data_IF_531686384222
#
_entry.id   IF_531686384222
#
_cell.length_a   1.000
_cell.length_b   1.000
_cell.length_c   1.000
_cell.angle_alpha   90.00
_cell.angle_beta   90.00
_cell.angle_gamma   90.00
#
_symmetry.space_group_name_H-M   'P 1'
#
loop_
_entity.id
_entity.type
_entity.pdbx_description
1 polymer ?
#
# COMPACT_ATOMS: atom_id res chain seq x y z
N UNK A 1 -12.69 -31.92 -18.08
CA UNK A 1 -11.11 -31.21 -18.11
C UNK A 1 -11.16 -29.87 -18.35
N UNK A 2 -11.35 -30.00 -20.01
CA UNK A 2 -11.32 -29.20 -20.93
C UNK A 2 -11.88 -27.10 -20.87
N UNK A 3 -13.10 -27.54 -20.20
CA UNK A 3 -13.74 -26.31 -19.67
C UNK A 3 -13.40 -25.82 -18.52
N UNK A 4 -13.11 -26.60 -17.39
CA UNK A 4 -12.61 -26.23 -16.30
C UNK A 4 -11.36 -25.44 -16.51
N UNK A 5 -10.65 -25.94 -17.13
CA UNK A 5 -9.30 -24.90 -17.35
C UNK A 5 -9.05 -23.93 -17.83
N UNK A 6 -10.20 -23.89 -19.36
CA UNK A 6 -10.48 -22.36 -19.74
C UNK A 6 -10.80 -21.68 -18.60
N UNK A 7 -12.02 -21.99 -17.89
CA UNK A 7 -12.71 -21.01 -16.94
C UNK A 7 -11.27 -20.56 -15.98
N UNK A 8 -10.86 -21.56 -15.35
CA UNK A 8 -9.62 -21.22 -14.52
C UNK A 8 -8.58 -20.18 -14.88
N UNK A 9 -8.30 -20.00 -16.37
CA UNK A 9 -7.12 -19.37 -17.05
C UNK A 9 -8.07 -18.12 -16.98
N UNK A 10 -9.40 -18.01 -17.64
CA UNK A 10 -9.76 -16.88 -17.54
C UNK A 10 -10.05 -15.61 -16.36
N UNK A 11 -10.05 -16.90 -15.44
CA UNK A 11 -10.57 -16.08 -14.00
C UNK A 11 -9.23 -15.72 -13.25
N UNK A 12 -8.05 -16.41 -13.66
CA UNK A 12 -6.70 -15.69 -13.42
C UNK A 12 -6.32 -14.70 -14.39
N UNK A 13 -6.99 -14.76 -15.33
CA UNK A 13 -6.34 -13.63 -16.01
C UNK A 13 -7.29 -12.07 -16.01
N UNK A 14 -7.95 -12.74 -15.57
CA UNK A 14 -9.16 -11.59 -15.33
C UNK A 14 -8.50 -10.75 -13.34
N UNK A 15 -8.07 -11.49 -13.00
CA UNK A 15 -7.63 -10.93 -11.52
C UNK A 15 -5.95 -10.10 -11.80
N UNK A 16 -5.38 -10.84 -12.84
CA UNK A 16 -4.28 -9.78 -12.78
C UNK A 16 -4.63 -8.60 -13.89
N UNK A 17 -5.75 -8.52 -14.41
CA UNK A 17 -6.32 -7.16 -14.96
C UNK A 17 -6.80 -6.41 -13.64
N UNK A 18 -7.49 -6.70 -13.57
CA UNK A 18 -8.49 -5.83 -12.26
C UNK A 18 -7.11 -5.19 -11.52
N UNK A 19 -5.51 -6.10 -11.22
CA UNK A 19 -4.84 -5.38 -10.18
C UNK A 19 -4.15 -4.31 -10.89
N UNK A 20 -3.87 -4.65 -12.64
CA UNK A 20 -3.34 -3.38 -13.50
C UNK A 20 -3.74 -2.99 -13.93
N UNK A 21 -5.34 -2.52 -14.37
CA UNK A 21 -5.94 -1.58 -14.69
C UNK A 21 -6.34 -0.65 -13.69
N UNK A 22 -5.77 -0.39 -12.45
CA UNK A 22 -6.38 0.17 -11.64
C UNK A 22 -5.06 1.01 -11.58
N UNK A 23 -5.06 2.93 -10.87
CA UNK A 23 -4.61 4.12 -10.75
C UNK A 23 -3.26 3.13 -9.18
N UNK A 24 -1.97 2.95 -9.46
CA UNK A 24 -0.91 2.97 -8.41
C UNK A 24 -0.86 4.58 -7.77
N UNK A 25 -1.94 4.71 -7.54
CA UNK A 25 -1.65 6.36 -7.53
C UNK A 25 -1.75 6.60 -5.88
N UNK A 26 -1.36 7.89 -5.21
CA UNK A 26 -1.85 7.87 -3.46
C UNK A 26 -2.70 9.76 -3.78
N UNK A 27 -3.00 9.62 -5.13
CA UNK A 27 -3.81 10.69 -5.74
C UNK A 27 -4.12 12.17 -5.08
N UNK A 28 -4.51 11.42 -3.76
CA UNK A 28 -5.64 12.38 -3.20
C UNK A 28 -5.08 12.85 -2.12
N UNK A 29 -3.74 12.11 -1.82
CA UNK A 29 -2.69 12.60 -0.51
C UNK A 29 -1.60 13.53 -0.89
N UNK A 30 -2.37 14.78 -0.44
CA UNK A 30 -1.91 16.26 -0.66
C UNK A 30 -1.46 16.52 0.85
N UNK A 31 -0.92 18.01 1.01
CA UNK A 31 -0.40 18.11 2.21
C UNK A 31 -0.90 18.34 3.38
N UNK A 32 -2.61 17.89 3.32
CA UNK A 32 -3.56 17.97 4.47
C UNK A 32 -3.04 16.63 4.90
N UNK A 33 -2.35 16.07 4.60
CA UNK A 33 -2.65 14.43 5.16
C UNK A 33 -1.28 14.04 5.94
N UNK A 34 -1.51 12.99 6.76
CA UNK A 34 -0.46 12.33 7.57
C UNK A 34 0.10 11.17 7.62
N UNK A 35 1.03 10.44 7.89
CA UNK A 35 1.23 8.96 8.39
C UNK A 35 1.41 8.71 9.62
N UNK A 36 1.25 7.60 9.83
CA UNK A 36 1.55 6.77 10.82
C UNK A 36 1.92 5.22 10.80
N UNK A 37 2.90 5.09 11.07
CA UNK A 37 3.68 3.87 11.01
C UNK A 37 3.01 2.95 12.42
N UNK A 38 2.84 0.98 12.16
CA UNK A 38 3.06 0.67 13.29
C UNK A 38 3.34 -0.21 13.36
N UNK A 39 4.05 -0.72 12.45
CA UNK A 39 5.86 -1.32 12.99
C UNK A 39 6.79 -0.86 12.69
N UNK A 40 8.08 -1.59 12.98
CA UNK A 40 9.66 -1.26 12.64
C UNK A 40 10.26 0.16 13.13
N UNK A 41 11.01 1.00 12.58
CA UNK A 41 11.77 1.75 13.37
C UNK A 41 10.83 3.73 13.14
N UNK A 42 9.79 3.09 12.76
CA UNK A 42 8.82 4.63 12.67
C UNK A 42 7.49 4.07 13.53
N UNK A 43 7.61 2.82 14.14
CA UNK A 43 6.53 2.77 15.29
C UNK A 43 5.73 3.54 16.35
N UNK A 44 4.23 3.71 16.10
CA UNK A 44 3.97 5.04 15.98
C UNK A 44 4.58 6.25 16.20
N UNK A 45 5.27 6.36 15.50
CA UNK A 45 5.87 8.27 15.21
C UNK A 45 4.94 8.45 13.86
N UNK A 46 4.42 9.93 14.24
CA UNK A 46 3.74 10.37 13.22
C UNK A 46 4.68 11.26 12.25
N UNK A 47 4.50 11.24 11.14
CA UNK A 47 5.45 11.50 9.56
C UNK A 47 4.24 12.41 9.22
N UNK A 48 4.96 13.95 8.83
CA UNK A 48 4.28 15.06 8.05
C UNK A 48 3.74 14.71 6.79
N UNK A 49 3.47 15.90 6.58
CA UNK A 49 2.67 15.95 4.71
C UNK A 49 4.46 15.73 3.79
N UNK A 50 5.58 16.57 3.94
CA UNK A 50 6.79 15.99 2.85
C UNK A 50 6.85 14.43 2.82
N UNK A 51 7.00 13.51 4.25
CA UNK A 51 7.30 12.39 4.18
C UNK A 51 5.98 11.60 3.48
N UNK A 52 4.81 11.97 3.28
CA UNK A 52 3.93 11.68 2.79
C UNK A 52 3.95 11.80 0.72
N UNK A 53 4.80 13.05 0.36
CA UNK A 53 4.73 13.06 -0.87
C UNK A 53 5.95 12.46 -1.07
N UNK A 54 7.02 11.89 0.17
CA UNK A 54 8.21 11.33 -0.52
C UNK A 54 7.43 9.71 -1.06
N UNK A 55 6.68 9.06 0.31
CA UNK A 55 5.75 7.47 0.30
C UNK A 55 5.05 7.96 -1.31
N UNK A 56 4.31 8.65 -1.74
CA UNK A 56 3.47 8.60 -2.93
C UNK A 56 4.80 8.42 -4.23
N UNK A 57 5.62 9.10 -3.95
CA UNK A 57 6.38 9.41 -4.97
C UNK A 57 7.47 8.00 -4.85
N UNK A 58 7.74 6.92 -4.14
CA UNK A 58 7.95 6.16 -4.13
C UNK A 58 7.05 4.86 -4.81
N UNK A 59 6.04 5.16 -3.86
CA UNK A 59 4.66 4.44 -4.79
C UNK A 59 4.87 4.07 -6.14
N UNK A 60 5.07 5.61 -6.13
CA UNK A 60 4.05 5.65 -7.92
C UNK A 60 5.53 5.47 -9.17
N UNK A 61 7.02 5.69 -8.73
CA UNK A 61 7.81 5.70 -9.26
C UNK A 61 8.84 4.71 -8.99
N UNK A 62 8.65 3.54 -7.86
CA UNK A 62 9.64 2.68 -7.85
C UNK A 62 8.80 1.07 -7.81
N UNK A 63 7.40 1.14 -8.16
CA UNK A 63 6.61 -0.04 -7.68
C UNK A 63 5.79 0.17 -9.11
N UNK A 64 5.34 -1.70 -9.23
CA UNK A 64 4.50 -1.44 -10.45
C UNK A 64 3.94 -2.66 -9.91
N UNK A 65 2.75 -2.91 -10.57
CA UNK A 65 1.46 -4.71 -10.65
C UNK A 65 2.14 -5.42 -10.49
N UNK A 66 1.86 -6.30 -9.78
CA UNK A 66 2.15 -7.57 -9.69
C UNK A 66 1.70 -8.25 -10.72
N UNK A 67 2.02 -9.12 -11.34
CA UNK A 67 1.40 -10.19 -12.63
C UNK A 67 1.03 -11.40 -12.27
N UNK A 68 1.27 -11.80 -10.83
CA UNK A 68 1.46 -13.05 -10.26
C UNK A 68 -0.23 -13.56 -10.04
N UNK A 69 -0.92 -14.60 -10.13
CA UNK A 69 -2.24 -14.17 -9.82
C UNK A 69 -2.20 -14.73 -8.74
N UNK A 70 -1.82 -15.69 -8.20
CA UNK A 70 -2.08 -16.53 -6.72
C UNK A 70 -1.77 -15.39 -5.50
N UNK A 71 -0.76 -14.81 -5.66
CA UNK A 71 -0.69 -13.55 -5.04
C UNK A 71 -1.36 -12.51 -5.22
N UNK A 72 -1.95 -12.27 -6.33
CA UNK A 72 -2.59 -11.14 -6.10
C UNK A 72 -3.62 -11.91 -5.33
N UNK A 73 -4.53 -13.16 -5.64
CA UNK A 73 -5.63 -13.54 -4.68
C UNK A 73 -5.45 -14.01 -3.23
N UNK A 74 -4.05 -14.34 -2.93
CA UNK A 74 -4.05 -14.48 -1.72
C UNK A 74 -3.74 -13.13 -0.97
N UNK A 75 -3.39 -12.00 -1.29
CA UNK A 75 -3.33 -10.79 -0.18
C UNK A 75 -4.63 -9.97 -0.75
N UNK A 76 -5.70 -10.43 -1.79
CA UNK A 76 -6.62 -9.86 -2.21
C UNK A 76 -7.82 -10.64 -0.48
N UNK A 77 -7.16 -11.66 -0.10
CA UNK A 77 -8.06 -12.14 1.08
C UNK A 77 -7.30 -12.38 1.88
N UNK A 78 -6.50 -12.34 2.34
CA UNK A 78 -5.46 -12.69 3.22
C UNK A 78 -5.41 -11.18 4.21
N UNK A 79 -4.94 -10.34 3.28
CA UNK A 79 -5.40 -9.05 4.44
C UNK A 79 -6.36 -8.40 4.87
N UNK A 80 -7.70 -9.20 4.41
CA UNK A 80 -9.18 -9.37 5.23
C UNK A 80 -9.00 -10.09 6.17
N UNK A 81 -8.57 -10.97 6.39
CA UNK A 81 -8.30 -11.81 7.62
C UNK A 81 -7.27 -11.96 8.56
N UNK A 82 -5.86 -11.00 7.96
CA UNK A 82 -4.75 -11.45 9.07
C UNK A 82 -4.31 -10.27 8.59
N UNK A 83 -3.68 -9.42 10.32
CA UNK A 83 -3.30 -7.76 9.81
C UNK A 83 -1.88 -8.19 10.61
N UNK A 84 -1.04 -8.75 10.43
CA UNK A 84 0.17 -8.94 11.12
C UNK A 84 1.44 -9.71 10.57
N UNK A 85 2.42 -9.33 10.66
CA UNK A 85 3.25 -10.19 10.73
C UNK A 85 4.17 -9.38 8.73
N UNK A 86 3.80 -8.07 9.07
CA UNK A 86 4.20 -7.06 7.67
C UNK A 86 5.78 -6.56 8.09
N UNK A 87 6.75 -6.18 6.63
CA UNK A 87 8.10 -5.34 7.54
C UNK A 87 7.88 -4.09 7.86
N UNK A 88 6.54 -3.76 7.07
CA UNK A 88 6.19 -2.33 7.14
C UNK A 88 4.34 -2.19 7.14
N UNK A 89 3.78 -1.50 7.93
CA UNK A 89 2.62 -1.10 8.04
C UNK A 89 2.24 0.28 8.26
N UNK A 90 1.92 0.93 7.21
CA UNK A 90 1.94 3.01 7.46
C UNK A 90 0.73 3.36 7.16
N UNK A 91 -0.54 3.75 7.74
CA UNK A 91 -1.65 4.44 7.29
C UNK A 91 -1.05 5.84 6.67
N UNK A 92 -1.81 6.36 5.87
CA UNK A 92 -2.12 7.51 5.18
C UNK A 92 -3.47 8.02 5.28
N UNK A 93 -3.38 9.03 5.80
CA UNK A 93 -4.86 9.76 6.67
C UNK A 93 -4.59 10.84 6.55
N UNK A 94 -6.09 11.88 6.55
CA UNK A 94 -5.85 13.47 6.31
C UNK A 94 -5.74 13.45 8.12
N UNK A 95 -5.14 14.73 7.87
CA UNK A 95 -5.01 15.30 9.77
C UNK A 95 -6.21 15.64 9.79
N UNK A 96 -7.12 16.59 9.36
CA UNK A 96 -8.66 16.36 9.56
C UNK A 96 -9.89 15.68 8.94
N UNK A 97 -10.11 14.89 9.50
CA UNK A 97 -11.34 13.87 9.27
C UNK A 97 -12.35 14.52 8.71
N UNK A 98 -12.20 14.81 7.03
CA UNK A 98 -13.98 15.06 7.01
C UNK A 98 -14.63 14.11 5.64
N UNK A 99 -14.47 12.79 6.40
CA UNK A 99 -15.46 11.89 5.83
C UNK A 99 -15.60 11.63 4.34
N UNK A 100 -14.79 12.78 3.70
CA UNK A 100 -15.22 12.51 1.89
C UNK A 100 -13.56 12.09 1.96
N UNK A 101 -12.58 12.54 2.46
CA UNK A 101 -11.21 11.72 1.72
C UNK A 101 -10.75 10.50 2.51
N UNK A 102 -10.09 9.97 0.83
CA UNK A 102 -9.58 8.43 0.75
C UNK A 102 -8.78 8.39 2.35
N UNK A 103 -8.02 7.22 2.49
CA UNK A 103 -7.67 6.43 3.38
C UNK A 103 -6.47 5.51 2.41
N UNK A 104 -5.51 5.60 2.98
CA UNK A 104 -4.69 5.05 2.33
C UNK A 104 -3.89 3.47 3.36
N UNK A 105 -3.49 2.61 3.04
CA UNK A 105 -2.76 2.19 4.08
C UNK A 105 -1.90 1.03 3.76
N UNK A 106 -0.43 1.07 3.34
CA UNK A 106 0.60 0.42 2.73
C UNK A 106 0.79 -0.79 3.44
N UNK A 107 1.31 -1.66 3.53
CA UNK A 107 1.83 -3.21 3.76
C UNK A 107 2.87 -3.67 2.86
N UNK A 108 3.88 -3.22 3.45
CA UNK A 108 4.88 -4.06 2.69
C UNK A 108 5.31 -5.23 3.05
N UNK A 109 6.15 -6.06 2.17
CA UNK A 109 6.55 -7.47 2.63
C UNK A 109 7.63 -7.78 1.34
N UNK A 110 8.83 -8.41 1.96
CA UNK A 110 9.88 -8.42 1.14
C UNK A 110 9.94 -6.98 0.05
N UNK A 111 9.99 -7.78 -1.18
CA UNK A 111 9.75 -7.20 -2.23
C UNK A 111 8.10 -6.92 -2.91
N UNK A 112 7.16 -6.56 -2.48
CA UNK A 112 6.39 -5.98 -2.81
C UNK A 112 5.48 -5.14 -1.58
N UNK A 113 4.60 -4.81 -1.94
CA UNK A 113 3.45 -3.81 -1.28
C UNK A 113 2.25 -3.89 -1.85
N UNK A 114 1.17 -4.32 0.05
CA UNK A 114 -0.19 -4.22 -0.56
C UNK A 114 -0.62 -2.83 -0.24
N UNK A 115 -0.96 -1.96 -1.75
CA UNK A 115 -1.94 -0.31 -1.17
C UNK A 115 -3.26 -0.86 -1.04
N UNK A 116 -3.92 -0.72 -0.28
CA UNK A 116 -5.02 -0.15 0.64
C UNK A 116 -5.71 1.12 0.28
N UNK A 117 -6.59 1.09 -0.63
CA UNK A 117 -7.81 2.78 -0.67
C UNK A 117 -9.22 2.11 0.25
N UNK A 118 -9.45 2.47 1.27
CA UNK A 118 -10.35 1.83 2.46
C UNK A 118 -11.98 2.31 1.77
N UNK A 119 -12.27 3.40 1.01
CA UNK A 119 -13.31 3.57 0.61
C UNK A 119 -13.35 2.59 -0.73
N UNK A 120 -12.37 2.39 -1.84
CA UNK A 120 -12.81 1.63 -2.75
C UNK A 120 -12.75 0.06 -2.25
N UNK A 121 -12.63 -0.15 -1.29
CA UNK A 121 -12.57 -1.87 -0.75
C UNK A 121 -10.94 -2.47 -2.06
N UNK A 122 -10.68 -1.71 -2.69
CA UNK A 122 -9.98 -2.31 -3.85
C UNK A 122 -8.00 -2.64 -3.32
N UNK A 123 -7.66 -3.60 -3.23
CA UNK A 123 -6.11 -3.63 -2.84
C UNK A 123 -5.39 -3.90 -4.32
N UNK A 124 -4.03 -3.07 -4.29
CA UNK A 124 -3.04 -3.16 -5.71
C UNK A 124 -2.08 -3.73 -4.99
N UNK A 125 -1.80 -5.49 -5.47
CA UNK A 125 -0.66 -6.19 -5.48
C UNK A 125 0.85 -5.30 -6.30
N UNK A 126 1.64 -4.87 -5.48
CA UNK A 126 2.57 -4.47 -6.19
C UNK A 126 3.95 -4.50 -6.22
N UNK A 127 4.76 -4.77 -6.92
CA UNK A 127 6.07 -5.03 -7.12
C UNK A 127 6.77 -4.42 -6.50
N UNK A 128 7.70 -4.28 -5.70
CA UNK A 128 8.65 -2.62 -5.57
C UNK A 128 9.93 -3.16 -5.61
N UNK A 129 10.96 -1.92 -5.90
CA UNK A 129 12.35 -1.95 -6.15
C UNK A 129 13.01 -1.40 -4.68
N UNK A 130 12.11 -1.64 -3.62
CA UNK A 130 12.85 -0.65 -2.23
C UNK A 130 12.33 -1.39 -1.33
N UNK A 131 13.11 -2.05 -0.27
CA UNK A 131 12.86 -2.46 1.19
C UNK A 131 12.05 -1.21 2.33
N UNK A 132 11.67 -2.35 2.61
CA UNK A 132 10.94 -0.97 4.53
C UNK A 132 11.70 -0.72 4.99
N UNK A 133 12.93 -1.37 5.19
CA UNK A 133 13.80 -0.80 5.90
C UNK A 133 14.45 1.09 5.11
N UNK A 134 14.72 0.81 3.50
CA UNK A 134 14.84 2.01 2.75
C UNK A 134 14.36 2.95 3.22
N UNK A 135 12.97 2.94 2.88
CA UNK A 135 12.08 3.43 2.92
C UNK A 135 11.37 4.42 4.23
N UNK A 136 11.50 3.38 5.45
CA UNK A 136 11.60 3.97 6.97
C UNK A 136 12.71 4.72 7.10
N UNK A 137 14.38 4.67 6.59
CA UNK A 137 15.08 5.66 6.77
C UNK A 137 15.39 6.58 6.02
N UNK A 138 14.68 6.49 5.00
CA UNK A 138 14.09 7.90 4.04
C UNK A 138 13.17 8.72 4.92
N UNK A 139 12.29 7.95 5.41
CA UNK A 139 11.22 8.82 6.25
C UNK A 139 11.70 9.73 7.33
N UNK A 140 12.75 9.33 8.20
CA UNK A 140 13.18 9.81 9.28
C UNK A 140 13.45 11.28 9.51
N UNK A 141 13.64 12.34 8.51
CA UNK A 141 13.58 13.09 8.55
C UNK A 141 12.36 13.70 8.50
N UNK A 142 11.21 13.48 8.22
CA UNK A 142 9.52 13.64 8.05
C UNK A 142 9.33 13.46 8.92
N UNK A 143 9.76 12.83 10.35
CA UNK A 143 9.20 12.30 11.61
C UNK A 143 8.74 13.94 12.33
N UNK A 144 7.67 13.97 12.93
CA UNK A 144 7.46 14.94 13.80
C UNK A 144 7.44 14.58 14.87
N UNK A 145 8.94 15.18 15.44
CA UNK A 145 9.22 15.19 16.71
C UNK A 145 8.33 16.03 17.93
N UNK A 146 7.93 15.45 18.09
CA UNK A 146 6.59 15.62 19.45
C UNK A 146 7.05 16.49 20.17
N UNK A 147 6.61 17.54 19.92
CA UNK A 147 6.74 18.93 21.13
C UNK A 147 6.84 18.36 22.42
N UNK A 148 7.45 17.71 23.17
CA UNK A 148 7.13 17.89 24.81
C UNK A 148 7.65 19.48 25.26
#
# INVERSE_FOLDING_TARGET
>A
MRIVAIVLVLTLMGIVLWNVVGAVTLRDADDSYIGRASEGSLASKRINAGGIALVREWIETKTRPSFDPIKILIYQVWYNAITRGYDLKMWIEPEEYSGSLEQYAIYQFENFVVLRIEYSRRNRVLVTSFTAAELEEALQPFVVKDQF
#
